data_IF_918599627998
#
_entry.id   IF_918599627998
#
_cell.length_a   1.000
_cell.length_b   1.000
_cell.length_c   1.000
_cell.angle_alpha   90.00
_cell.angle_beta   90.00
_cell.angle_gamma   90.00
#
_symmetry.space_group_name_H-M   'P 1'
#
loop_
_entity.id
_entity.type
_entity.pdbx_description
1 polymer ?
#
# COMPACT_ATOMS: atom_id res chain seq x y z
N UNK A 1 31.20 58.09 -51.63
CA UNK A 1 31.92 56.49 -51.42
C UNK A 1 30.49 56.24 -50.58
N UNK A 2 29.98 55.34 -51.19
CA UNK A 2 29.00 54.63 -50.30
C UNK A 2 29.73 53.26 -48.97
N UNK A 3 28.86 53.57 -48.30
CA UNK A 3 29.01 52.74 -47.24
C UNK A 3 27.24 52.16 -46.92
N UNK A 4 26.85 50.71 -47.24
CA UNK A 4 25.53 49.94 -46.94
C UNK A 4 26.11 49.54 -45.59
N UNK A 5 25.06 49.69 -44.50
CA UNK A 5 24.46 48.71 -43.47
C UNK A 5 23.98 48.11 -43.68
N UNK A 6 24.17 46.81 -44.09
CA UNK A 6 23.13 45.71 -43.93
C UNK A 6 22.60 45.02 -42.02
N UNK A 7 21.35 45.47 -41.83
CA UNK A 7 21.51 44.93 -40.68
C UNK A 7 20.99 42.98 -41.12
N UNK A 8 21.68 42.14 -40.29
CA UNK A 8 21.70 40.84 -40.17
C UNK A 8 20.33 40.73 -39.37
N UNK A 9 18.87 40.31 -39.04
CA UNK A 9 18.35 39.75 -38.12
C UNK A 9 18.04 38.80 -38.34
N UNK A 10 18.64 37.78 -36.93
CA UNK A 10 18.82 36.54 -36.71
C UNK A 10 17.13 36.32 -36.16
N UNK A 11 16.70 35.46 -36.96
CA UNK A 11 15.60 34.72 -36.34
C UNK A 11 15.60 33.57 -35.77
N UNK A 12 15.65 33.78 -34.20
CA UNK A 12 15.64 32.22 -33.56
C UNK A 12 14.35 31.32 -34.02
N UNK A 13 14.18 30.10 -34.19
CA UNK A 13 13.48 29.56 -34.10
C UNK A 13 12.44 29.01 -32.76
N UNK A 14 11.63 29.37 -32.52
CA UNK A 14 10.81 28.97 -31.21
C UNK A 14 10.85 27.60 -31.57
N UNK A 15 11.07 26.64 -30.46
CA UNK A 15 10.81 25.30 -30.82
C UNK A 15 9.52 25.48 -29.63
N UNK A 16 8.27 24.73 -29.94
CA UNK A 16 7.08 24.43 -29.39
C UNK A 16 7.48 23.24 -28.90
N UNK A 17 7.73 22.89 -27.27
CA UNK A 17 7.74 21.42 -26.87
C UNK A 17 6.69 21.58 -26.69
N UNK A 18 5.45 20.43 -27.52
CA UNK A 18 4.21 20.34 -27.08
C UNK A 18 4.44 19.27 -25.81
N UNK A 19 3.60 19.53 -24.79
CA UNK A 19 3.85 18.73 -23.44
C UNK A 19 3.47 16.96 -23.76
N UNK A 20 4.00 16.16 -23.89
CA UNK A 20 3.31 14.79 -24.26
C UNK A 20 2.52 14.98 -23.02
N UNK A 21 1.52 13.93 -23.66
CA UNK A 21 0.64 13.55 -22.44
C UNK A 21 1.25 12.51 -21.43
N UNK A 22 1.38 13.11 -20.50
CA UNK A 22 1.51 12.00 -19.15
C UNK A 22 0.86 11.24 -19.11
N UNK A 23 1.42 9.67 -19.95
CA UNK A 23 0.80 8.20 -19.75
C UNK A 23 0.91 8.15 -18.31
N UNK A 24 -0.69 8.87 -17.68
CA UNK A 24 -0.40 8.16 -15.88
C UNK A 24 -0.92 7.31 -15.99
N UNK A 25 0.48 6.21 -15.92
CA UNK A 25 0.28 4.86 -15.47
C UNK A 25 -0.73 4.75 -14.54
N UNK A 26 -2.29 4.40 -14.51
CA UNK A 26 -2.64 3.94 -13.52
C UNK A 26 -2.64 2.78 -12.72
N UNK A 27 -1.81 2.82 -12.34
CA UNK A 27 -1.28 2.00 -11.08
C UNK A 27 -2.44 1.02 -10.59
N UNK A 28 -3.01 -0.08 -10.92
CA UNK A 28 -4.36 -0.56 -10.57
C UNK A 28 -3.33 -1.17 -8.58
N UNK A 29 -3.03 -0.57 -8.02
CA UNK A 29 -3.19 -1.40 -6.86
C UNK A 29 -4.18 -1.30 -6.28
N UNK A 30 -4.21 -2.80 -5.77
CA UNK A 30 -4.91 -3.86 -4.72
C UNK A 30 -5.33 -2.90 -3.48
N UNK A 31 -6.67 -2.33 -3.59
CA UNK A 31 -7.05 -1.79 -2.73
C UNK A 31 -8.04 -2.84 -1.28
N UNK A 32 -7.49 -2.68 -0.22
CA UNK A 32 -7.80 -3.31 0.96
C UNK A 32 -9.40 -2.66 1.48
N UNK A 33 -10.29 -3.49 0.98
CA UNK A 33 -11.67 -3.13 1.91
C UNK A 33 -12.14 -4.67 2.59
N UNK A 34 -12.22 -3.76 3.88
CA UNK A 34 -12.92 -4.94 4.59
C UNK A 34 -12.30 -5.79 5.59
N UNK A 35 -10.71 -5.19 5.48
CA UNK A 35 -9.70 -6.47 5.63
C UNK A 35 -9.50 -6.24 7.61
N UNK A 36 -9.29 -7.53 7.59
CA UNK A 36 -8.15 -7.29 9.49
C UNK A 36 -6.69 -7.21 8.75
N UNK A 37 -6.52 -6.16 10.06
CA UNK A 37 -4.80 -5.99 10.36
C UNK A 37 -4.51 -6.68 11.16
N UNK A 38 -3.56 -7.96 11.04
CA UNK A 38 -3.17 -8.98 12.02
C UNK A 38 -1.32 -8.44 12.46
N UNK A 39 -1.24 -8.37 13.69
CA UNK A 39 0.44 -8.23 14.44
C UNK A 39 0.74 -9.82 13.90
N UNK A 40 1.86 -9.42 13.14
CA UNK A 40 2.67 -10.45 12.81
C UNK A 40 3.54 -10.99 14.40
N UNK A 41 3.60 -10.00 15.45
CA UNK A 41 3.99 -10.44 16.60
C UNK A 41 3.54 -11.79 17.34
N UNK A 42 2.42 -11.85 17.44
CA UNK A 42 1.28 -12.62 17.95
C UNK A 42 -0.16 -12.75 17.20
N UNK A 43 -0.28 -12.49 16.04
CA UNK A 43 -1.38 -12.90 15.24
C UNK A 43 -3.24 -12.51 15.71
N UNK A 44 -2.69 -11.40 17.14
CA UNK A 44 -4.20 -10.60 17.00
C UNK A 44 -4.37 -9.23 16.22
N UNK A 45 -5.31 -9.00 15.76
CA UNK A 45 -5.97 -7.89 14.67
C UNK A 45 -6.28 -6.71 15.29
N UNK A 46 -5.88 -5.56 15.13
CA UNK A 46 -5.89 -3.94 15.07
C UNK A 46 -7.59 -4.11 14.93
N UNK A 47 -8.16 -3.87 16.41
CA UNK A 47 -9.33 -2.85 16.24
C UNK A 47 -9.74 -1.97 17.15
N UNK A 48 -10.73 -1.18 17.05
CA UNK A 48 -11.12 0.23 18.43
C UNK A 48 -11.27 -0.99 19.63
N UNK A 49 -11.02 -0.76 20.82
CA UNK A 49 -11.33 -1.21 21.92
C UNK A 49 -12.96 -1.43 22.41
N UNK A 50 -13.55 -2.59 22.60
CA UNK A 50 -14.96 -2.27 22.86
C UNK A 50 -16.00 -2.02 21.80
N UNK A 51 -17.26 -2.12 22.21
CA UNK A 51 -18.36 -2.09 22.15
C UNK A 51 -18.95 -0.67 21.01
N UNK A 52 -18.66 0.53 21.88
CA UNK A 52 -18.85 1.96 21.59
C UNK A 52 -17.95 2.40 20.26
N UNK A 53 -18.57 3.11 19.17
CA UNK A 53 -17.71 4.54 18.84
C UNK A 53 -18.07 5.63 18.65
N UNK A 54 -16.68 5.99 19.35
CA UNK A 54 -16.49 7.51 19.80
C UNK A 54 -15.31 8.49 19.27
N UNK A 55 -15.11 9.42 19.07
CA UNK A 55 -14.02 10.13 19.26
C UNK A 55 -13.18 9.57 20.77
N UNK A 56 -11.71 8.93 20.02
CA UNK A 56 -11.04 9.04 21.62
C UNK A 56 -10.54 7.25 21.59
N UNK A 57 -11.61 6.26 21.07
CA UNK A 57 -12.27 5.09 21.13
C UNK A 57 -10.58 4.63 21.03
N UNK A 58 -9.66 3.68 22.58
CA UNK A 58 -8.35 2.96 22.16
C UNK A 58 -8.26 1.98 21.22
N UNK A 59 -7.37 1.78 20.60
CA UNK A 59 -7.30 1.05 19.19
C UNK A 59 -6.30 0.45 19.79
N UNK A 60 -6.16 -0.95 20.18
CA UNK A 60 -5.67 -2.35 20.63
C UNK A 60 -5.70 -3.29 19.87
N UNK A 61 -5.05 -4.76 19.58
CA UNK A 61 -4.50 -5.49 19.25
C UNK A 61 -5.49 -6.62 19.95
N UNK A 62 -7.10 -7.40 19.13
CA UNK A 62 -7.42 -8.38 19.66
C UNK A 62 -7.54 -9.94 19.10
N UNK A 63 -8.01 -10.40 19.39
CA UNK A 63 -8.82 -11.89 19.01
C UNK A 63 -8.96 -11.64 17.30
N UNK A 64 -8.53 -12.55 16.36
CA UNK A 64 -8.74 -11.83 14.86
C UNK A 64 -10.34 -11.90 14.62
N UNK A 65 -11.10 -13.28 15.37
CA UNK A 65 -12.29 -13.17 15.05
C UNK A 65 -13.46 -12.31 16.07
N UNK A 66 -13.08 -11.41 16.73
CA UNK A 66 -13.67 -10.40 17.65
C UNK A 66 -13.17 -8.93 16.92
N UNK A 67 -12.11 -9.05 16.35
CA UNK A 67 -11.14 -7.50 15.41
C UNK A 67 -12.37 -7.09 14.54
N UNK A 68 -12.60 -5.55 14.73
CA UNK A 68 -13.11 -4.95 13.16
C UNK A 68 -12.45 -5.22 12.25
N UNK A 69 -13.33 -4.88 10.95
CA UNK A 69 -12.45 -4.51 9.78
C UNK A 69 -11.97 -3.42 9.07
N UNK A 70 -11.26 -2.97 8.65
CA UNK A 70 -10.71 -1.72 8.18
C UNK A 70 -10.46 -1.78 6.61
N UNK A 71 -10.61 -0.70 5.73
CA UNK A 71 -10.47 -0.30 4.50
C UNK A 71 -8.74 0.71 4.75
N UNK A 72 -7.98 -0.20 3.98
CA UNK A 72 -6.81 0.55 3.56
C UNK A 72 -6.02 -0.01 2.34
N UNK A 73 -5.03 0.96 1.79
CA UNK A 73 -4.71 0.87 0.80
C UNK A 73 -2.86 1.14 0.85
N UNK A 74 -2.47 0.49 -0.28
CA UNK A 74 -0.76 0.87 -0.49
C UNK A 74 -0.75 2.06 -0.90
N UNK A 75 0.24 2.44 -0.44
CA UNK A 75 0.87 4.03 -0.48
C UNK A 75 0.12 4.97 0.29
N UNK A 76 0.31 6.15 0.48
CA UNK A 76 -0.44 7.21 1.22
C UNK A 76 -1.70 7.54 1.63
N UNK A 77 -2.44 6.97 2.37
CA UNK A 77 -3.74 7.70 2.89
C UNK A 77 -4.19 7.34 3.85
N UNK A 78 -5.93 7.39 4.80
CA UNK A 78 -5.97 6.98 5.37
C UNK A 78 -6.50 5.72 5.99
N UNK A 79 -6.66 5.04 6.86
CA UNK A 79 -7.20 3.76 7.44
C UNK A 79 -8.34 4.00 8.03
N UNK A 80 -9.33 3.22 7.51
CA UNK A 80 -10.66 3.72 7.93
C UNK A 80 -11.68 2.08 8.03
N UNK A 81 -12.06 3.23 9.49
CA UNK A 81 -12.96 1.42 10.05
C UNK A 81 -13.98 1.08 8.71
N UNK A 82 -14.22 -0.10 8.58
CA UNK A 82 -15.07 -0.64 7.47
C UNK A 82 -16.25 -0.56 7.77
N UNK A 83 -16.96 -0.47 8.91
CA UNK A 83 -18.52 -0.75 9.40
C UNK A 83 -19.11 0.79 10.31
N UNK A 84 -18.07 2.15 10.10
CA UNK A 84 -18.57 3.20 10.20
C UNK A 84 -17.12 4.39 9.49
N UNK A 85 -17.42 4.33 8.41
CA UNK A 85 -16.01 5.06 7.99
C UNK A 85 -16.05 6.76 8.11
N UNK A 86 -17.04 7.35 9.00
CA UNK A 86 -16.60 8.70 9.71
C UNK A 86 -15.49 8.11 10.73
N UNK A 87 -15.20 7.10 11.09
CA UNK A 87 -14.25 7.17 12.02
C UNK A 87 -12.56 6.10 11.25
N UNK A 88 -11.68 6.83 11.71
CA UNK A 88 -10.30 6.54 10.97
C UNK A 88 -9.53 6.12 12.44
N UNK A 89 -7.83 5.36 11.99
CA UNK A 89 -6.86 5.26 12.72
C UNK A 89 -6.41 6.54 13.02
N UNK A 90 -5.92 6.89 14.38
CA UNK A 90 -5.31 8.50 14.37
C UNK A 90 -4.18 7.99 15.74
N UNK A 91 -2.98 8.50 14.85
CA UNK A 91 -2.10 8.66 16.12
C UNK A 91 -1.60 9.89 17.09
N UNK A 92 -2.42 10.42 17.22
CA UNK A 92 -2.73 11.68 17.93
C UNK A 92 -1.91 12.67 17.40
N UNK A 93 -0.68 12.92 18.06
CA UNK A 93 0.26 13.84 17.69
C UNK A 93 0.68 13.45 16.24
N UNK A 94 0.81 12.02 15.90
CA UNK A 94 1.66 11.00 15.23
C UNK A 94 3.47 11.52 14.92
N UNK A 95 4.06 12.08 16.22
CA UNK A 95 5.26 12.69 16.39
C UNK A 95 6.29 11.81 17.36
N UNK A 96 5.22 11.11 18.60
CA UNK A 96 6.57 11.06 19.49
C UNK A 96 6.22 9.35 19.69
N UNK A 97 7.16 8.83 19.77
CA UNK A 97 7.11 7.09 20.56
C UNK A 97 6.84 6.97 21.82
N UNK A 98 5.67 5.83 21.79
CA UNK A 98 4.60 5.89 22.73
C UNK A 98 3.15 6.72 22.88
N UNK A 99 2.91 6.78 22.15
CA UNK A 99 1.77 7.59 21.74
C UNK A 99 0.94 6.48 21.18
N UNK A 100 -0.26 6.21 22.33
CA UNK A 100 -1.20 5.60 21.73
C UNK A 100 -2.22 5.88 20.59
N UNK A 101 -2.44 4.88 19.88
CA UNK A 101 -3.36 5.12 18.83
C UNK A 101 -4.77 4.76 19.13
N UNK A 102 -5.94 5.76 18.38
CA UNK A 102 -7.20 5.71 18.71
C UNK A 102 -8.26 5.54 17.38
N UNK A 103 -9.28 5.61 17.67
CA UNK A 103 -10.38 6.25 16.27
C UNK A 103 -10.86 7.62 16.70
N UNK A 104 -10.69 8.30 15.73
CA UNK A 104 -10.93 9.90 15.15
C UNK A 104 -12.30 9.91 14.37
N UNK A 105 -12.77 10.91 14.35
CA UNK A 105 -13.48 11.44 13.31
C UNK A 105 -12.89 11.42 12.15
N UNK A 106 -12.89 11.48 10.65
CA UNK A 106 -12.19 11.07 9.67
C UNK A 106 -12.11 12.92 8.87
N UNK A 107 -10.56 13.11 8.93
CA UNK A 107 -10.20 14.76 8.08
C UNK A 107 -9.53 14.33 7.50
N UNK A 108 -9.43 13.68 6.12
CA UNK A 108 -8.29 13.66 4.88
C UNK A 108 -7.23 14.78 4.93
N UNK A 109 -6.20 14.19 5.09
CA UNK A 109 -4.78 14.66 4.64
C UNK A 109 -4.28 15.46 6.03
N UNK A 110 -5.12 15.24 7.12
CA UNK A 110 -4.16 15.18 8.82
C UNK A 110 -3.46 14.50 9.12
N UNK A 111 -2.40 14.32 9.09
CA UNK A 111 -0.71 13.86 9.03
C UNK A 111 -0.72 12.71 10.19
N UNK A 112 -1.65 13.13 11.27
CA UNK A 112 -2.10 11.72 12.27
C UNK A 112 -3.15 10.60 11.54
N UNK A 113 -3.07 11.13 10.58
CA UNK A 113 -4.38 10.07 10.09
C UNK A 113 -4.10 9.75 8.68
N UNK A 114 -2.65 9.59 8.46
CA UNK A 114 -2.53 9.72 6.75
C UNK A 114 -0.90 8.54 7.25
N UNK A 115 -1.86 7.43 6.93
CA UNK A 115 -0.67 6.59 6.78
C UNK A 115 0.16 5.91 5.08
N UNK A 116 1.20 5.49 5.37
CA UNK A 116 1.59 4.49 4.57
C UNK A 116 1.78 3.07 4.90
N UNK A 117 1.05 2.41 3.86
CA UNK A 117 1.46 1.00 3.97
C UNK A 117 2.58 0.45 2.88
N UNK A 118 3.85 0.27 3.39
CA UNK A 118 5.23 0.15 2.97
C UNK A 118 5.16 -1.49 2.34
N UNK A 119 5.95 -1.57 1.23
CA UNK A 119 5.82 -3.13 1.09
C UNK A 119 6.65 -4.00 1.77
N UNK A 120 7.40 -3.40 3.19
CA UNK A 120 7.87 -4.19 3.82
C UNK A 120 6.99 -4.76 4.76
N UNK A 121 5.87 -4.22 4.94
CA UNK A 121 4.51 -4.20 5.24
C UNK A 121 4.39 -3.95 6.93
N UNK A 122 5.29 -2.59 7.15
CA UNK A 122 4.81 -1.40 7.64
C UNK A 122 3.47 -0.52 7.41
N UNK A 123 2.83 0.20 8.96
CA UNK A 123 1.87 0.69 8.63
C UNK A 123 2.64 2.06 9.51
N UNK A 124 3.11 3.23 7.93
CA UNK A 124 3.81 4.05 9.14
C UNK A 124 2.65 5.62 8.72
N UNK A 125 3.44 6.85 9.83
CA UNK A 125 2.68 7.51 9.15
C UNK A 125 3.28 8.37 7.74
N UNK A 126 2.63 8.72 7.17
CA UNK A 126 2.94 9.75 5.68
C UNK A 126 3.94 10.85 5.93
N UNK A 127 5.06 10.89 5.52
CA UNK A 127 6.35 12.61 6.05
C UNK A 127 6.72 12.33 7.24
N UNK A 128 6.27 11.40 7.81
CA UNK A 128 7.10 10.98 9.47
C UNK A 128 7.60 9.77 9.74
N UNK A 129 8.12 10.02 10.84
CA UNK A 129 9.22 8.79 10.92
C UNK A 129 8.59 7.43 12.33
N UNK A 130 7.46 7.68 12.55
CA UNK A 130 6.74 6.67 13.73
C UNK A 130 5.77 5.82 12.40
N UNK A 131 5.75 4.56 13.13
CA UNK A 131 4.89 3.00 12.63
C UNK A 131 4.16 2.70 13.45
N UNK A 132 3.04 2.06 13.34
CA UNK A 132 2.16 1.19 14.53
C UNK A 132 2.80 0.51 14.85
N UNK A 133 2.97 0.11 15.94
CA UNK A 133 3.79 -0.95 16.69
C UNK A 133 3.11 -1.71 17.88
N UNK A 134 3.09 -2.65 17.32
CA UNK A 134 2.50 -4.10 18.93
C UNK A 134 3.27 -4.03 19.51
N UNK A 135 3.91 -3.21 21.02
CA UNK A 135 4.51 -3.10 21.37
C UNK A 135 4.19 -4.34 22.69
N UNK A 136 3.24 -5.14 23.06
CA UNK A 136 2.90 -5.98 24.68
C UNK A 136 2.56 -7.53 23.56
N UNK A 137 2.70 -8.36 24.36
CA UNK A 137 1.85 -9.70 23.60
C UNK A 137 0.62 -9.57 24.24
N UNK A 138 -0.22 -8.58 24.81
CA UNK A 138 -1.58 -8.23 25.19
C UNK A 138 -2.17 -7.18 23.95
N UNK A 139 -2.99 -6.39 24.48
CA UNK A 139 -3.87 -5.90 23.57
C UNK A 139 -3.46 -4.10 23.20
N UNK A 140 -1.95 -4.17 23.49
CA UNK A 140 -1.09 -2.84 23.23
C UNK A 140 -1.19 -2.08 21.71
N UNK A 141 -1.22 -1.71 21.16
CA UNK A 141 -0.76 -0.85 20.18
C UNK A 141 -0.54 0.69 20.43
N UNK A 142 0.35 1.25 19.96
CA UNK A 142 0.76 2.35 20.02
C UNK A 142 1.70 2.93 18.74
N UNK A 143 2.44 4.31 18.72
CA UNK A 143 3.36 4.73 17.41
C UNK A 143 4.49 4.75 18.12
N UNK A 144 5.56 3.89 17.34
CA UNK A 144 7.33 3.87 17.45
C UNK A 144 8.01 3.92 16.20
N UNK A 145 9.19 4.87 16.26
CA UNK A 145 10.22 5.22 15.74
C UNK A 145 10.15 3.60 14.57
N UNK A 146 9.97 4.08 13.49
CA UNK A 146 10.12 2.88 12.23
C UNK A 146 12.00 2.19 12.52
N UNK A 147 11.68 0.73 12.76
CA UNK A 147 13.05 0.20 12.87
C UNK A 147 12.93 -0.85 11.73
N UNK A 148 13.57 -0.86 10.85
CA UNK A 148 13.74 -2.37 9.88
C UNK A 148 14.41 -3.46 10.40
N UNK A 149 14.04 -3.30 11.31
CA UNK A 149 14.64 -5.24 12.36
C UNK A 149 13.27 -5.26 12.97
N UNK A 150 12.03 -4.59 13.65
CA UNK A 150 11.34 -4.26 14.40
C UNK A 150 10.12 -5.93 14.52
N UNK A 151 10.02 -6.73 14.63
CA UNK A 151 8.94 -7.37 14.30
C UNK A 151 7.76 -7.63 14.40
N UNK A 152 7.41 -5.95 16.01
CA UNK A 152 6.45 -5.37 16.13
C UNK A 152 5.59 -4.38 15.27
N UNK A 153 6.17 -4.45 13.93
CA UNK A 153 5.90 -3.09 13.59
C UNK A 153 5.28 -3.62 12.41
N UNK A 154 5.59 -5.08 12.12
CA UNK A 154 5.13 -5.92 10.74
C UNK A 154 3.60 -6.36 10.87
N UNK A 155 2.29 -6.15 10.12
CA UNK A 155 1.07 -6.02 10.41
C UNK A 155 0.66 -6.53 8.91
N UNK A 156 -0.47 -7.62 8.87
CA UNK A 156 -0.22 -8.75 7.71
C UNK A 156 -2.12 -8.23 7.73
N UNK A 157 -2.42 -8.19 6.56
CA UNK A 157 -3.64 -7.69 5.61
C UNK A 157 -4.44 -8.84 5.40
N UNK A 158 -5.16 -9.16 6.04
CA UNK A 158 -6.43 -10.12 6.02
C UNK A 158 -7.10 -9.98 5.45
N UNK A 159 -7.52 -10.94 4.15
CA UNK A 159 -8.98 -10.82 3.31
C UNK A 159 -10.25 -11.43 3.82
N UNK A 160 -11.51 -11.18 4.16
CA UNK A 160 -12.28 -11.93 4.62
C UNK A 160 -12.42 -13.35 4.52
N UNK A 161 -11.92 -13.42 2.74
CA UNK A 161 -11.95 -14.65 1.96
C UNK A 161 -10.72 -15.44 1.85
N UNK A 162 -9.63 -14.79 2.58
CA UNK A 162 -8.23 -15.65 2.10
C UNK A 162 -8.46 -17.01 1.94
N UNK A 163 -8.32 -17.54 1.50
CA UNK A 163 -8.30 -19.02 1.30
C UNK A 163 -6.92 -19.65 2.30
N UNK A 164 -6.01 -18.93 2.76
CA UNK A 164 -4.94 -19.00 3.86
C UNK A 164 -5.06 -18.02 5.34
N UNK A 165 -5.85 -18.68 6.67
CA UNK A 165 -5.27 -17.49 7.64
C UNK A 165 -3.93 -17.23 7.94
N UNK A 166 -3.61 -16.46 7.78
CA UNK A 166 -2.20 -16.47 8.32
C UNK A 166 -1.96 -16.78 9.67
N UNK A 167 -0.76 -17.61 9.70
CA UNK A 167 -0.67 -17.89 11.45
C UNK A 167 0.00 -16.96 12.07
N UNK A 168 -0.39 -17.07 13.43
CA UNK A 168 0.83 -16.21 14.52
C UNK A 168 1.95 -16.19 14.28
N UNK A 169 2.61 -15.46 14.08
CA UNK A 169 4.61 -15.09 14.30
C UNK A 169 4.72 -15.74 12.70
N UNK A 170 3.78 -15.64 11.48
CA UNK A 170 4.57 -15.82 10.37
C UNK A 170 3.59 -15.14 9.36
N UNK A 171 5.01 -14.66 8.18
CA UNK A 171 4.24 -13.61 7.53
C UNK A 171 3.22 -14.33 6.54
N UNK A 172 2.14 -14.23 6.60
CA UNK A 172 1.54 -14.43 5.36
C UNK A 172 1.82 -14.76 4.14
N UNK A 173 1.86 -16.23 3.88
CA UNK A 173 2.29 -16.45 2.47
C UNK A 173 1.20 -15.88 1.38
N UNK A 174 2.14 -14.87 0.42
CA UNK A 174 1.13 -14.48 -0.01
C UNK A 174 0.78 -15.03 -0.85
N UNK A 175 -0.53 -15.18 -1.82
CA UNK A 175 -0.92 -16.49 -2.62
C UNK A 175 -1.78 -15.55 -3.71
N UNK A 176 -0.86 -15.28 -5.27
CA UNK A 176 -0.03 -16.67 -5.56
C UNK A 176 1.50 -15.50 -4.42
N UNK A 177 2.39 -16.86 -3.83
CA UNK A 177 3.29 -15.99 -3.52
C UNK A 177 4.45 -15.18 -4.84
N UNK A 178 5.27 -14.14 -4.24
CA UNK A 178 5.75 -13.85 -5.28
C UNK A 178 6.44 -15.20 -6.33
N UNK A 179 5.97 -15.17 -7.06
CA UNK A 179 6.95 -16.38 -8.03
C UNK A 179 8.05 -16.12 -8.76
N UNK A 180 8.67 -16.79 -8.22
CA UNK A 180 10.19 -16.95 -9.57
C UNK A 180 9.87 -16.25 -10.76
N UNK A 181 11.00 -15.56 -11.12
CA UNK A 181 10.62 -14.93 -11.91
C UNK A 181 11.52 -16.28 -12.64
N UNK A 182 10.59 -17.29 -14.00
CA UNK A 182 11.44 -17.90 -14.84
C UNK A 182 12.20 -17.31 -16.06
N UNK A 183 12.78 -17.20 -16.45
CA UNK A 183 13.58 -16.97 -17.79
C UNK A 183 12.88 -18.14 -19.21
N UNK A 184 12.33 -17.61 -19.57
CA UNK A 184 11.50 -18.20 -20.58
C UNK A 184 10.76 -17.42 -21.89
N UNK A 185 11.42 -17.58 -23.11
CA UNK A 185 12.95 -18.47 -23.47
C UNK A 185 13.77 -18.17 -23.20
N UNK A 186 14.99 -18.96 -23.06
CA UNK A 186 16.20 -18.61 -22.53
C UNK A 186 16.85 -17.36 -23.00
N UNK A 187 17.11 -16.51 -23.99
CA UNK A 187 17.42 -15.46 -24.50
C UNK A 187 16.64 -14.13 -25.32
N UNK A 188 15.48 -14.22 -24.70
CA UNK A 188 14.34 -13.27 -25.04
C UNK A 188 13.35 -12.52 -24.37
N UNK A 189 13.21 -13.01 -23.14
CA UNK A 189 12.78 -11.64 -22.09
C UNK A 189 12.27 -12.82 -20.85
N UNK A 190 11.53 -12.31 -19.90
CA UNK A 190 10.93 -12.85 -18.76
C UNK A 190 9.63 -12.84 -19.25
N UNK A 191 9.12 -14.17 -18.92
CA UNK A 191 7.48 -13.94 -18.60
C UNK A 191 7.04 -13.66 -17.30
N UNK A 192 5.95 -13.36 -16.89
CA UNK A 192 5.40 -13.68 -15.36
C UNK A 192 4.35 -14.84 -15.45
N UNK A 193 4.30 -15.90 -14.74
CA UNK A 193 3.76 -17.15 -14.40
C UNK A 193 2.60 -16.59 -13.30
N UNK A 194 1.59 -17.48 -13.45
CA UNK A 194 1.33 -17.37 -11.90
C UNK A 194 1.81 -18.39 -11.08
N UNK A 195 2.08 -18.10 -9.95
CA UNK A 195 2.74 -18.84 -8.75
C UNK A 195 1.89 -20.62 -9.17
N UNK A 196 3.09 -21.38 -9.15
CA UNK A 196 3.16 -23.08 -9.36
C UNK A 196 1.84 -23.06 -10.96
N UNK A 197 2.15 -22.53 -11.80
CA UNK A 197 1.31 -22.72 -13.32
C UNK A 197 2.30 -21.69 -13.97
N UNK A 198 3.92 -22.55 -14.26
CA UNK A 198 4.42 -22.19 -15.11
C UNK A 198 4.05 -22.94 -16.89
N UNK A 199 3.00 -23.30 -16.66
CA UNK A 199 2.33 -23.47 -17.65
C UNK A 199 1.49 -22.29 -18.74
N UNK A 200 1.65 -21.04 -17.63
CA UNK A 200 0.72 -20.32 -17.95
C UNK A 200 1.24 -18.90 -18.04
N UNK A 201 1.05 -17.66 -18.65
CA UNK A 201 1.71 -16.75 -18.71
C UNK A 201 0.32 -15.53 -19.02
N UNK A 202 1.05 -14.10 -18.32
CA UNK A 202 0.89 -13.08 -18.83
C UNK A 202 1.14 -12.33 -20.16
N UNK A 203 -0.12 -12.46 -20.69
CA UNK A 203 0.03 -12.38 -22.55
C UNK A 203 -0.68 -11.16 -22.70
N UNK A 204 -0.71 -10.74 -23.66
CA UNK A 204 -1.47 -9.60 -24.88
C UNK A 204 -2.96 -10.12 -24.96
N UNK A 205 -3.88 -9.57 -24.85
CA UNK A 205 -5.05 -10.46 -25.69
C UNK A 205 -4.92 -10.68 -26.96
N UNK A 206 -4.98 -11.44 -27.43
CA UNK A 206 -4.99 -11.64 -29.11
C UNK A 206 -3.54 -11.11 -30.08
N UNK A 207 -2.68 -11.57 -28.92
CA UNK A 207 -1.12 -12.28 -29.72
C UNK A 207 -0.18 -10.56 -29.89
N UNK A 208 -1.18 -9.27 -30.14
CA UNK A 208 -0.06 -8.40 -30.59
C UNK A 208 -0.41 -6.82 -30.08
N UNK A 209 0.75 -6.87 -29.28
CA UNK A 209 1.29 -5.64 -28.40
C UNK A 209 1.18 -4.73 -28.90
N UNK A 210 -0.11 -3.40 -28.46
CA UNK A 210 -0.56 -2.56 -28.91
C UNK A 210 -1.28 -1.66 -27.76
N UNK A 211 -1.04 0.01 -27.75
CA UNK A 211 -1.35 0.81 -26.96
C UNK A 211 -2.88 0.53 -26.46
N UNK A 212 -2.97 0.23 -25.56
CA UNK A 212 -4.86 -0.08 -24.91
C UNK A 212 -5.12 -1.28 -24.88
N UNK A 213 -4.35 -2.06 -25.64
CA UNK A 213 -5.07 -3.86 -25.32
C UNK A 213 -4.81 -3.98 -23.69
N UNK A 214 -5.50 -5.24 -23.63
CA UNK A 214 -5.82 -5.91 -22.33
C UNK A 214 -4.64 -6.77 -22.50
N UNK A 215 -4.20 -7.23 -21.14
CA UNK A 215 -3.38 -8.56 -20.87
C UNK A 215 -4.41 -9.59 -20.40
N UNK A 216 -4.21 -10.92 -20.50
CA UNK A 216 -4.52 -12.23 -19.75
C UNK A 216 -3.57 -12.90 -19.59
N UNK A 217 -3.92 -14.12 -18.49
CA UNK A 217 -3.26 -15.11 -18.85
C UNK A 217 -4.03 -16.20 -19.41
N UNK A 218 -2.76 -16.83 -20.56
CA UNK A 218 -2.86 -18.18 -21.05
C UNK A 218 -2.27 -18.91 -21.20
N UNK A 219 -2.35 -20.17 -21.45
CA UNK A 219 -1.03 -21.31 -21.72
C UNK A 219 0.07 -20.48 -22.47
N UNK A 220 1.08 -20.90 -22.08
CA UNK A 220 2.61 -20.62 -22.75
C UNK A 220 2.67 -21.49 -23.95
#
# INVERSE_FOLDING_TARGET
MLSSLLLLATISPLMFATPTPDINTHHLDKRYNGVKIQAFRNGLCLSPIGRALSNGVVVGAVECNQARTWNINPGSGSVILTENPNFALDAGTGSQNGEGVKIWQTYPGLFQQTWYLTDDRRIAITGGTQCLDAYNDDSGVHIWQCGASTVNQIWTIVQPNAPYTPVPGQAPVLSPPIGQTILDPQQLGVRIHPYQRPDLAVTVSGGVAAFGKNVDIAYD
#
